data_IF_706991638632
#
_entry.id   IF_706991638632
#
_cell.length_a   1.000
_cell.length_b   1.000
_cell.length_c   1.000
_cell.angle_alpha   90.00
_cell.angle_beta   90.00
_cell.angle_gamma   90.00
#
_symmetry.space_group_name_H-M   'P 1'
#
loop_
_entity.id
_entity.type
_entity.pdbx_description
1 polymer ?
#
# COMPACT_ATOMS: atom_id res chain seq x y z
N UNK A 1 -5.07 11.49 1.63
CA UNK A 1 -5.96 10.48 2.62
C UNK A 1 -6.98 10.33 1.79
N UNK A 2 -7.61 9.25 1.25
CA UNK A 2 -8.34 9.34 0.99
C UNK A 2 -9.63 9.49 1.74
N UNK A 3 -10.89 10.27 0.68
CA UNK A 3 -11.89 10.33 1.22
C UNK A 3 -13.08 9.30 1.82
N UNK A 4 -13.99 9.09 2.97
CA UNK A 4 -15.00 8.11 2.94
C UNK A 4 -15.30 7.39 1.51
N UNK A 5 -16.04 8.27 0.70
CA UNK A 5 -16.73 7.98 -0.80
C UNK A 5 -15.34 7.30 -1.81
N UNK A 6 -14.36 7.70 -1.65
CA UNK A 6 -13.29 7.07 -2.30
C UNK A 6 -13.15 5.63 -1.65
N UNK A 7 -12.72 5.71 -0.33
CA UNK A 7 -12.73 4.73 0.39
C UNK A 7 -13.95 3.26 -0.04
N UNK A 8 -15.07 3.91 0.36
CA UNK A 8 -16.23 3.10 0.08
C UNK A 8 -15.90 1.95 -1.47
N UNK A 9 -15.54 3.07 -2.25
CA UNK A 9 -15.45 2.88 -3.97
C UNK A 9 -14.05 1.19 -3.73
N UNK A 10 -13.47 1.82 -3.23
CA UNK A 10 -12.14 1.02 -3.18
C UNK A 10 -12.32 -0.35 -2.31
N UNK A 11 -13.73 -0.30 -1.15
CA UNK A 11 -13.42 -1.83 -0.95
C UNK A 11 -14.82 -2.57 -1.60
N UNK A 12 -15.54 -1.76 -2.60
CA UNK A 12 -16.19 -2.53 -3.94
C UNK A 12 -15.47 -3.20 -4.72
N UNK A 13 -14.47 -2.53 -5.16
CA UNK A 13 -13.51 -2.95 -6.24
C UNK A 13 -12.66 -4.16 -5.69
N UNK A 14 -12.20 -4.10 -4.48
CA UNK A 14 -11.52 -5.34 -3.44
C UNK A 14 -12.09 -6.53 -3.66
N UNK A 15 -13.38 -6.16 -2.89
CA UNK A 15 -14.41 -7.44 -3.24
C UNK A 15 -14.68 -8.11 -4.30
N UNK A 16 -15.16 -7.35 -5.37
CA UNK A 16 -15.52 -7.97 -6.93
C UNK A 16 -13.98 -8.91 -7.37
N UNK A 17 -12.56 -8.41 -6.96
CA UNK A 17 -11.28 -9.12 -6.77
C UNK A 17 -10.97 -10.45 -6.51
N UNK A 18 -11.67 -10.35 -4.73
CA UNK A 18 -11.82 -11.89 -3.81
C UNK A 18 -12.79 -12.61 -4.10
N UNK A 19 -14.21 -11.62 -4.82
CA UNK A 19 -15.25 -12.80 -5.72
C UNK A 19 -14.61 -13.61 -6.82
N UNK A 20 -14.09 -13.54 -7.92
CA UNK A 20 -13.38 -13.70 -8.66
C UNK A 20 -12.23 -14.47 -8.08
N UNK A 21 -12.00 -15.10 -7.04
CA UNK A 21 -10.91 -15.59 -6.34
C UNK A 21 -9.53 -15.39 -6.22
N UNK A 22 -9.41 -14.04 -6.40
CA UNK A 22 -8.59 -13.23 -6.62
C UNK A 22 -8.19 -13.79 -4.74
N UNK A 23 -6.58 -12.80 -4.62
CA UNK A 23 -5.94 -12.99 -3.39
C UNK A 23 -5.72 -11.75 -2.63
N UNK A 24 -6.17 -11.48 -1.41
CA UNK A 24 -5.94 -10.59 -0.61
C UNK A 24 -5.04 -9.44 -0.81
N UNK A 25 -3.28 -10.83 -1.60
CA UNK A 25 -1.80 -9.59 -2.11
C UNK A 25 -2.60 -9.28 -3.30
N UNK A 26 -3.30 -9.79 -4.29
CA UNK A 26 -3.64 -8.63 -5.29
C UNK A 26 -4.72 -7.77 -4.95
N UNK A 27 -5.49 -7.79 -4.00
CA UNK A 27 -6.38 -6.53 -3.41
C UNK A 27 -5.05 -5.21 -2.96
N UNK A 28 -3.91 -5.75 -2.47
CA UNK A 28 -3.06 -4.86 -1.95
C UNK A 28 -2.15 -3.98 -2.89
N UNK A 29 -1.71 -4.71 -3.83
CA UNK A 29 -1.41 -4.86 -5.31
C UNK A 29 -2.07 -3.22 -5.89
N UNK A 30 -3.47 -3.61 -6.01
CA UNK A 30 -4.12 -2.89 -6.40
C UNK A 30 -4.28 -1.25 -5.75
N UNK A 31 -4.73 -1.65 -4.24
CA UNK A 31 -4.94 -0.71 -3.86
C UNK A 31 -3.27 0.38 -4.01
N UNK A 32 -2.32 -0.47 -4.09
CA UNK A 32 -1.03 0.59 -4.20
C UNK A 32 -1.08 1.01 -5.56
N UNK A 33 -1.32 0.49 -6.72
CA UNK A 33 -1.26 0.59 -7.76
C UNK A 33 -2.15 1.64 -8.71
N UNK A 34 -3.16 1.48 -7.49
CA UNK A 34 -4.14 2.82 -7.22
C UNK A 34 -3.71 4.31 -6.81
N UNK A 35 -2.66 4.32 -6.05
CA UNK A 35 -1.99 5.25 -5.50
C UNK A 35 -2.56 5.23 -3.81
N UNK A 36 -3.25 4.83 -3.51
CA UNK A 36 -3.74 4.30 -2.57
C UNK A 36 -2.52 4.37 -1.44
N UNK A 37 -3.00 4.94 -0.04
CA UNK A 37 -1.94 5.25 1.02
C UNK A 37 -1.75 3.70 2.13
N UNK A 38 -0.55 3.74 2.64
CA UNK A 38 -0.68 2.69 3.73
C UNK A 38 -1.77 2.45 5.01
N UNK A 39 -1.93 3.94 5.31
CA UNK A 39 -3.36 4.06 6.10
C UNK A 39 -4.46 3.92 5.63
N UNK A 40 -4.92 4.41 4.00
CA UNK A 40 -5.98 3.91 3.20
C UNK A 40 -6.24 2.48 3.28
N UNK A 41 -5.00 1.54 2.69
CA UNK A 41 -4.95 0.08 2.45
C UNK A 41 -5.44 -0.40 3.90
N UNK A 42 -5.13 0.13 4.55
CA UNK A 42 -5.15 -0.71 6.28
C UNK A 42 -6.70 -0.40 6.14
N UNK A 43 -7.44 0.88 6.02
CA UNK A 43 -9.32 0.98 6.41
C UNK A 43 -9.47 0.09 5.21
N UNK A 44 -9.33 -0.22 3.85
CA UNK A 44 -9.63 -0.89 3.49
C UNK A 44 -9.63 -2.52 3.40
N UNK A 45 -8.44 -3.08 3.97
CA UNK A 45 -8.23 -4.35 4.58
C UNK A 45 -9.11 -4.69 5.81
N UNK A 46 -9.49 -3.74 6.77
CA UNK A 46 -10.50 -3.61 7.94
C UNK A 46 -11.77 -3.97 7.58
N UNK A 47 -12.25 -3.38 6.71
CA UNK A 47 -13.54 -3.83 6.01
C UNK A 47 -13.76 -4.63 5.82
N UNK A 48 -13.06 -5.40 4.83
CA UNK A 48 -12.95 -6.72 4.22
C UNK A 48 -12.82 -8.06 4.93
N UNK A 49 -12.06 -7.61 5.80
CA UNK A 49 -11.93 -9.21 6.68
C UNK A 49 -12.04 -8.97 7.68
N UNK A 50 -12.94 -7.86 8.13
CA UNK A 50 -13.16 -7.70 9.66
C UNK A 50 -12.43 -7.46 11.34
N UNK A 51 -11.26 -7.32 10.95
CA UNK A 51 -10.45 -6.99 11.65
C UNK A 51 -10.01 -6.25 12.45
N UNK A 52 -9.23 -6.18 13.52
CA UNK A 52 -8.84 -4.70 14.29
C UNK A 52 -7.91 -4.02 13.83
N UNK A 53 -7.95 -3.03 13.55
CA UNK A 53 -6.54 -2.06 13.17
C UNK A 53 -4.90 -2.45 13.53
N UNK A 54 -5.10 -3.42 14.28
CA UNK A 54 -3.36 -3.49 14.96
C UNK A 54 -3.36 -4.84 13.91
N UNK A 55 -4.48 -5.91 13.30
CA UNK A 55 -3.98 -6.72 12.42
C UNK A 55 -3.97 -6.06 11.12
N UNK A 56 -5.10 -5.27 10.22
CA UNK A 56 -5.41 -4.95 9.40
C UNK A 56 -3.44 -4.20 9.06
N UNK A 57 -2.89 -3.48 9.76
CA UNK A 57 -1.58 -3.06 9.94
C UNK A 57 -0.61 -4.02 9.83
N UNK A 58 -0.84 -5.04 10.57
CA UNK A 58 0.13 -6.24 10.40
C UNK A 58 -0.07 -7.08 8.99
N UNK A 59 -1.10 -7.05 8.81
CA UNK A 59 -1.20 -7.91 7.03
C UNK A 59 -0.39 -7.03 5.98
N UNK A 60 -1.09 -5.43 5.80
CA UNK A 60 -0.60 -4.80 5.00
C UNK A 60 1.10 -4.34 4.99
N UNK A 61 1.54 -4.32 6.53
CA UNK A 61 2.81 -4.08 6.59
C UNK A 61 3.80 -5.11 6.09
N UNK A 62 3.24 -6.34 6.31
CA UNK A 62 4.15 -7.55 5.37
C UNK A 62 3.86 -8.08 4.19
N UNK A 63 2.40 -7.62 3.50
CA UNK A 63 2.46 -7.51 2.30
C UNK A 63 3.51 -7.58 1.13
N UNK A 64 3.49 -8.48 0.38
CA UNK A 64 4.75 -8.16 -0.60
C UNK A 64 4.38 -6.56 -1.84
N UNK A 65 3.00 -6.31 -1.81
CA UNK A 65 3.23 -4.87 -2.15
C UNK A 65 3.82 -4.32 -1.55
N UNK A 66 3.71 -4.41 0.19
CA UNK A 66 4.21 -3.03 0.67
C UNK A 66 5.93 -3.62 1.42
N UNK A 67 6.24 -4.44 1.41
CA UNK A 67 7.55 -4.78 1.22
C UNK A 67 8.87 -4.30 0.29
N UNK A 68 8.26 -4.58 -1.28
CA UNK A 68 9.14 -3.92 -2.02
C UNK A 68 9.39 -2.92 -2.30
N UNK A 69 8.40 -1.98 -1.60
CA UNK A 69 8.28 -0.37 -1.38
C UNK A 69 9.58 0.32 -0.50
N UNK A 70 10.16 -1.00 0.04
CA UNK A 70 11.69 -0.86 1.18
C UNK A 70 12.67 -0.76 -0.02
N UNK A 71 13.03 -1.65 -0.85
CA UNK A 71 13.60 -1.66 -2.05
C UNK A 71 14.04 -0.31 -2.64
N UNK A 72 12.54 -0.28 -3.08
CA UNK A 72 12.70 0.78 -4.00
C UNK A 72 12.67 2.46 -3.37
N UNK A 73 11.84 2.41 -1.91
CA UNK A 73 12.49 3.72 -1.45
C UNK A 73 14.00 3.92 -0.67
N UNK A 74 14.48 2.17 -0.40
CA UNK A 74 15.77 2.48 -0.15
C UNK A 74 17.06 3.19 -1.66
N UNK A 75 16.37 2.57 -2.68
CA UNK A 75 17.17 2.87 -3.97
C UNK A 75 17.31 4.24 -4.17
N UNK A 76 16.19 5.21 -3.93
CA UNK A 76 16.09 6.38 -3.88
C UNK A 76 16.43 7.79 -2.92
N UNK A 77 17.10 6.60 -1.59
CA UNK A 77 17.92 7.32 -1.38
C UNK A 77 19.56 7.75 -1.49
N UNK A 78 19.88 6.30 -1.96
CA UNK A 78 21.35 6.57 -2.42
C UNK A 78 21.69 7.83 -3.67
N UNK A 79 20.87 7.94 -4.55
CA UNK A 79 20.91 8.93 -5.18
C UNK A 79 20.89 10.03 -5.00
N UNK A 80 20.30 10.42 -4.51
CA UNK A 80 19.95 11.71 -3.47
C UNK A 80 21.27 12.10 -2.80
N UNK A 81 22.81 11.02 -2.19
CA UNK A 81 23.87 11.64 -1.42
C UNK A 81 24.55 11.68 -2.18
N UNK A 82 24.62 11.03 -3.54
CA UNK A 82 25.64 11.86 -4.36
C UNK A 82 25.54 12.70 -5.15
N UNK A 83 24.34 14.14 -4.72
CA UNK A 83 24.62 15.15 -5.95
C UNK A 83 25.14 16.39 -4.54
N UNK A 84 25.50 15.66 -3.70
CA UNK A 84 25.79 16.93 -2.70
C UNK A 84 27.15 16.98 -2.35
N UNK A 85 27.60 15.60 -2.57
CA UNK A 85 29.43 15.82 -2.15
C UNK A 85 30.48 16.39 -3.37
N UNK A 86 29.74 16.89 -4.59
CA UNK A 86 30.03 16.98 -6.05
C UNK A 86 30.79 18.71 -6.42
N UNK A 87 30.41 19.50 -5.51
CA UNK A 87 30.18 21.24 -5.41
C UNK A 87 31.13 22.34 -4.88
N UNK A 88 32.57 21.06 -4.08
CA UNK A 88 33.34 21.82 -3.76
C UNK A 88 34.57 21.36 -4.58
N UNK A 89 34.88 22.43 -5.61
CA UNK A 89 36.50 22.18 -6.25
C UNK A 89 36.31 23.73 -5.99
#
# INVERSE_FOLDING_TARGET
METDEQIRQRIQQSQAVLEEGGTLEAVLRLLRQAGCSKTDSMRVVRSLKEVPLGEAKRIVHFSDAWQERRADDEHFHDELAQTFEGNAS
#
